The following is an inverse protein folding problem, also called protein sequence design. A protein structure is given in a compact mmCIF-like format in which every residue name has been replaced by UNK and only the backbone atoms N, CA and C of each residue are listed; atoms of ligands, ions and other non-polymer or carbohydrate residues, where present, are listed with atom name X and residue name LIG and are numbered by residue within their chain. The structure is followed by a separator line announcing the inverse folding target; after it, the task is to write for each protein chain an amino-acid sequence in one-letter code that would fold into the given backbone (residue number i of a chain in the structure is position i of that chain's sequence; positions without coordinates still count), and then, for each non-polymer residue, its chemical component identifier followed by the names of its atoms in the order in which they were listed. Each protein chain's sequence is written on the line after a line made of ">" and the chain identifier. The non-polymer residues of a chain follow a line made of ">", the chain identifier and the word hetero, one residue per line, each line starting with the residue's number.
data_IF_862038697125
#
_entry.id   IF_862038697125
#
_cell.length_a   1.000
_cell.length_b   1.000
_cell.length_c   1.000
_cell.angle_alpha   90.00
_cell.angle_beta   90.00
_cell.angle_gamma   90.00
#
_symmetry.space_group_name_H-M   'P 1'
#
loop_
_entity.id
_entity.type
_entity.pdbx_description
1 polymer ?
#
# COMPACT_ATOMS: atom_id res chain seq x y z
N UNK A 1 -36.08 10.14 1.93
CA UNK A 1 -34.74 10.36 1.83
C UNK A 1 -33.91 8.68 0.44
N UNK A 2 -33.68 9.12 -0.26
CA UNK A 2 -32.81 7.81 -0.83
C UNK A 2 -31.83 8.03 -1.35
N UNK A 3 -31.23 7.61 -0.23
CA UNK A 3 -29.56 7.22 -0.67
C UNK A 3 -28.96 7.12 -2.26
N UNK A 4 -28.30 7.42 -2.71
CA UNK A 4 -27.72 7.27 -4.16
C UNK A 4 -27.41 6.11 -4.84
N UNK A 5 -27.83 5.82 -5.68
CA UNK A 5 -27.91 4.66 -6.11
C UNK A 5 -26.10 4.33 -7.00
N UNK A 6 -25.88 3.82 -6.04
CA UNK A 6 -24.28 2.64 -5.88
C UNK A 6 -24.40 1.80 -6.86
N UNK A 7 -23.59 2.10 -8.50
CA UNK A 7 -23.49 1.20 -9.50
C UNK A 7 -23.29 -0.57 -9.38
N UNK A 8 -23.93 -1.39 -10.09
CA UNK A 8 -23.56 -2.26 -9.23
C UNK A 8 -22.57 -2.79 -8.97
N UNK A 9 -21.23 -3.10 -9.33
CA UNK A 9 -20.01 -3.09 -9.13
C UNK A 9 -19.16 -2.54 -7.80
N UNK A 10 -20.20 -1.39 -7.06
CA UNK A 10 -19.66 -0.41 -6.44
C UNK A 10 -20.92 -1.32 -4.79
N UNK A 11 -21.83 -1.99 -5.13
CA UNK A 11 -22.74 -2.56 -4.33
C UNK A 11 -22.31 -4.15 -4.07
N UNK A 12 -21.38 -4.56 -5.03
CA UNK A 12 -20.85 -5.88 -4.94
C UNK A 12 -19.48 -5.67 -4.14
N UNK A 13 -19.13 -4.54 -3.96
CA UNK A 13 -17.65 -4.31 -3.41
C UNK A 13 -17.90 -3.81 -1.65
N UNK A 14 -18.81 -3.27 -1.73
CA UNK A 14 -19.63 -2.61 -0.50
C UNK A 14 -20.11 -3.83 0.24
N UNK A 15 -20.97 -5.61 -0.42
CA UNK A 15 -21.25 -5.91 0.15
C UNK A 15 -20.28 -7.14 0.54
N UNK A 16 -19.22 -6.93 -0.41
CA UNK A 16 -17.76 -7.80 -0.24
C UNK A 16 -17.14 -7.75 0.83
N UNK A 17 -16.96 -6.03 1.58
CA UNK A 17 -16.46 -5.51 2.81
C UNK A 17 -17.07 -5.76 4.17
N UNK A 18 -18.52 -5.71 3.88
CA UNK A 18 -19.52 -5.90 4.98
C UNK A 18 -19.46 -7.25 5.15
N UNK A 19 -19.54 -8.42 4.39
CA UNK A 19 -19.04 -9.56 4.85
C UNK A 19 -18.25 -9.84 5.14
N UNK A 20 -17.03 -9.26 5.08
CA UNK A 20 -15.72 -9.44 6.43
C UNK A 20 -16.28 -9.18 7.41
N UNK A 21 -16.85 -8.11 7.67
CA UNK A 21 -16.99 -7.89 8.95
C UNK A 21 -18.28 -8.74 9.78
N UNK A 22 -19.00 -8.73 9.22
CA UNK A 22 -20.49 -9.51 9.16
C UNK A 22 -20.08 -11.16 9.30
N UNK A 23 -19.16 -11.57 8.51
CA UNK A 23 -19.18 -12.72 7.85
C UNK A 23 -19.90 -13.49 6.43
N UNK A 24 -18.75 -13.74 6.00
CA UNK A 24 -19.24 -14.33 4.70
C UNK A 24 -20.23 -15.58 4.95
N UNK A 25 -21.47 -14.99 3.48
CA UNK A 25 -21.94 -16.40 2.73
C UNK A 25 -21.70 -17.62 2.53
N UNK A 26 -22.22 -18.36 2.31
CA UNK A 26 -21.81 -19.88 1.68
C UNK A 26 -20.77 -19.77 0.44
N UNK A 27 -21.96 -19.30 -0.57
CA UNK A 27 -20.95 -19.28 -1.68
C UNK A 27 -20.02 -18.14 -1.91
N UNK A 28 -19.78 -17.18 -1.10
CA UNK A 28 -18.59 -16.28 -0.78
C UNK A 28 -17.13 -17.36 -0.27
N UNK A 29 -17.62 -18.35 1.04
CA UNK A 29 -16.71 -19.06 1.83
C UNK A 29 -16.26 -20.06 0.60
N UNK A 30 -17.16 -20.65 -0.43
CA UNK A 30 -16.90 -21.71 -1.06
C UNK A 30 -15.90 -20.44 -2.08
N UNK A 31 -16.23 -19.54 -2.41
CA UNK A 31 -15.10 -19.09 -3.67
C UNK A 31 -13.96 -18.90 -3.26
N UNK A 32 -13.79 -18.48 -1.78
CA UNK A 32 -12.79 -18.40 -1.03
C UNK A 32 -11.91 -19.75 -1.23
N UNK A 33 -12.52 -20.56 -0.54
CA UNK A 33 -12.08 -21.83 -0.67
C UNK A 33 -11.33 -22.38 -2.66
N UNK A 34 -11.68 -22.26 -3.02
CA UNK A 34 -11.37 -22.00 -4.74
C UNK A 34 -9.95 -21.05 -4.91
N UNK A 35 -9.93 -20.03 -4.38
CA UNK A 35 -9.53 -19.09 -4.73
C UNK A 35 -7.64 -19.60 -3.81
N UNK A 36 -8.36 -19.87 -2.33
CA UNK A 36 -6.88 -20.81 -1.81
C UNK A 36 -6.24 -21.57 -2.09
N UNK A 37 -7.25 -22.89 -2.76
CA UNK A 37 -6.61 -24.20 -3.47
C UNK A 37 -5.67 -23.64 -4.37
N UNK A 38 -5.93 -22.74 -5.52
CA UNK A 38 -5.24 -22.44 -6.44
C UNK A 38 -3.99 -21.64 -6.51
N UNK A 39 -4.10 -20.58 -5.11
CA UNK A 39 -3.14 -19.74 -4.49
C UNK A 39 -1.93 -20.75 -4.18
N UNK A 40 -2.31 -21.44 -3.10
CA UNK A 40 -1.67 -22.20 -2.48
C UNK A 40 -0.77 -23.35 -3.25
N UNK A 41 -1.46 -24.19 -4.24
CA UNK A 41 -1.25 -24.94 -5.34
C UNK A 41 0.16 -24.58 -6.07
N UNK A 42 -0.34 -23.18 -6.58
CA UNK A 42 0.75 -22.44 -7.11
C UNK A 42 1.83 -22.02 -6.33
N UNK A 43 2.00 -21.76 -5.03
CA UNK A 43 2.76 -21.36 -4.42
C UNK A 43 3.44 -22.62 -3.91
N UNK A 44 3.00 -23.76 -3.34
CA UNK A 44 3.75 -25.03 -3.70
C UNK A 44 4.63 -25.04 -4.72
N UNK A 45 4.40 -24.77 -6.00
CA UNK A 45 5.18 -25.23 -6.88
C UNK A 45 6.28 -24.55 -7.19
N UNK A 46 6.35 -23.38 -6.80
CA UNK A 46 7.37 -22.58 -6.34
C UNK A 46 8.16 -22.80 -5.67
N UNK A 47 7.53 -23.44 -4.17
CA UNK A 47 8.50 -23.77 -2.75
C UNK A 47 9.30 -25.06 -3.35
N UNK A 48 8.76 -25.90 -3.91
CA UNK A 48 9.05 -27.24 -4.62
C UNK A 48 10.22 -26.91 -5.63
N UNK A 49 10.12 -25.48 -6.23
CA UNK A 49 11.25 -25.62 -7.08
C UNK A 49 10.88 -26.16 -9.00
N UNK A 50 9.39 -26.10 -8.90
CA UNK A 50 8.99 -26.40 -10.35
C UNK A 50 8.80 -25.45 -11.03
N UNK A 51 8.16 -24.67 -10.01
CA UNK A 51 8.38 -22.78 -10.98
C UNK A 51 9.27 -22.30 -10.39
N UNK A 52 9.81 -21.54 -11.24
CA UNK A 52 11.16 -20.60 -11.05
C UNK A 52 10.73 -19.29 -11.70
N UNK A 53 10.98 -18.10 -10.03
CA UNK A 53 10.68 -16.47 -10.78
C UNK A 53 12.45 -16.43 -11.43
N UNK A 54 12.33 -16.23 -12.89
CA UNK A 54 13.42 -15.21 -13.49
C UNK A 54 13.95 -14.10 -12.94
N UNK A 55 15.30 -14.28 -12.72
CA UNK A 55 16.65 -12.92 -12.52
C UNK A 55 16.43 -12.21 -13.55
N UNK A 56 16.48 -10.81 -13.75
CA UNK A 56 16.95 -10.07 -13.98
C UNK A 56 18.19 -9.57 -13.58
N UNK A 57 18.94 -8.04 -14.37
CA UNK A 57 20.22 -7.98 -14.83
C UNK A 57 20.40 -6.78 -13.55
N UNK A 58 19.55 -6.47 -12.91
CA UNK A 58 19.69 -5.69 -11.66
C UNK A 58 19.21 -6.04 -10.18
N UNK A 59 19.30 -5.65 -9.19
CA UNK A 59 18.83 -6.17 -7.88
C UNK A 59 17.05 -5.92 -7.60
N UNK A 60 16.61 -6.40 -7.85
CA UNK A 60 15.35 -6.50 -6.97
C UNK A 60 14.70 -6.64 -5.83
N UNK A 61 14.41 -5.22 -5.08
CA UNK A 61 13.73 -5.65 -4.23
C UNK A 61 12.16 -5.27 -3.78
N UNK A 62 11.71 -6.04 -3.51
CA UNK A 62 9.81 -6.76 -3.62
C UNK A 62 9.11 -5.72 -2.39
N UNK A 63 8.56 -5.14 -2.21
CA UNK A 63 7.67 -4.76 -1.07
C UNK A 63 6.44 -5.24 -1.66
N UNK A 64 5.75 -5.63 -0.95
CA UNK A 64 4.19 -6.36 -0.69
C UNK A 64 3.55 -6.33 0.78
N UNK A 65 2.52 -6.97 0.50
CA UNK A 65 1.76 -7.24 1.65
C UNK A 65 0.47 -8.55 1.33
N UNK A 66 -0.31 -8.88 2.85
CA UNK A 66 -0.77 -10.61 2.46
C UNK A 66 -1.95 -9.58 2.42
N UNK A 67 -2.29 -8.50 2.56
CA UNK A 67 -4.09 -8.09 1.89
C UNK A 67 -4.36 -7.33 0.96
N UNK A 68 -5.22 -7.27 0.37
CA UNK A 68 -5.82 -6.70 -0.20
C UNK A 68 -6.00 -5.13 0.08
N UNK A 69 -6.07 -3.87 -0.62
CA UNK A 69 -5.91 -3.16 0.11
C UNK A 69 -5.26 -2.03 0.84
N UNK A 70 -4.78 -1.32 1.66
CA UNK A 70 -4.26 -0.28 2.31
C UNK A 70 -3.03 -0.77 3.68
N UNK A 71 -2.54 -1.29 2.77
CA UNK A 71 -0.85 -2.41 3.80
C UNK A 71 0.39 -1.31 3.68
N UNK A 72 -0.13 -0.16 3.51
CA UNK A 72 1.01 0.93 3.41
C UNK A 72 1.57 0.33 2.72
N UNK A 73 2.19 0.08 1.51
CA UNK A 73 2.96 -0.28 0.66
C UNK A 73 3.96 0.67 0.15
N UNK A 74 2.89 1.71 -0.21
CA UNK A 74 3.12 2.62 -1.70
C UNK A 74 4.01 3.56 -0.38
N UNK A 75 3.70 4.36 0.82
CA UNK A 75 4.49 5.09 1.27
C UNK A 75 6.22 4.33 1.91
N UNK A 76 5.86 2.72 1.69
CA UNK A 76 7.36 2.10 2.30
C UNK A 76 7.80 2.16 1.09
N UNK A 77 7.46 1.97 -0.01
CA UNK A 77 7.99 1.71 -1.08
C UNK A 77 8.74 3.21 -1.81
N UNK A 78 8.19 3.84 -1.30
CA UNK A 78 8.60 5.73 -1.65
C UNK A 78 9.53 5.82 -0.48
N UNK A 79 9.52 5.13 0.39
CA UNK A 79 10.79 5.32 1.44
C UNK A 79 12.02 4.70 1.09
N UNK A 80 11.84 3.49 0.59
CA UNK A 80 13.06 2.63 0.39
C UNK A 80 13.73 3.56 -0.99
N UNK A 81 12.70 3.61 -2.24
CA UNK A 81 13.11 4.36 -3.00
C UNK A 81 14.25 5.62 -3.10
N UNK A 82 13.40 6.00 -1.89
CA UNK A 82 14.56 7.65 -1.34
C UNK A 82 15.64 7.12 -0.63
N UNK A 83 15.77 6.35 0.09
CA UNK A 83 16.89 5.48 0.45
C UNK A 83 17.88 4.94 -0.23
N UNK A 84 17.50 4.54 -1.20
CA UNK A 84 18.02 4.16 -2.76
C UNK A 84 18.85 5.18 -3.33
N UNK A 85 18.34 6.06 -3.47
CA UNK A 85 18.54 7.70 -4.05
C UNK A 85 19.44 8.58 -3.62
N UNK A 86 19.07 8.46 -2.13
CA UNK A 86 20.01 8.89 -1.08
C UNK A 86 21.39 8.55 -0.88
N UNK A 87 21.53 7.09 -0.49
CA UNK A 87 22.55 6.44 -1.18
C UNK A 87 23.40 6.47 -1.91
N UNK A 88 23.30 6.97 -3.48
CA UNK A 88 23.83 7.50 -4.43
C UNK A 88 23.51 5.68 -5.72
N UNK A 89 21.99 5.41 -5.05
CA UNK A 89 21.91 4.44 -5.98
C UNK A 89 21.08 5.15 -7.40
N UNK A 90 20.47 4.46 -8.36
CA UNK A 90 19.73 4.88 -9.39
C UNK A 90 18.52 3.74 -9.23
N UNK A 91 17.63 4.22 -8.58
CA UNK A 91 16.56 3.27 -8.39
C UNK A 91 15.19 3.47 -9.51
N UNK A 92 14.78 2.68 -10.02
CA UNK A 92 13.22 2.60 -10.28
C UNK A 92 12.39 1.99 -10.05
N UNK A 93 11.37 2.21 -9.27
CA UNK A 93 10.14 2.31 -9.17
C UNK A 93 8.91 1.41 -10.12
N UNK A 94 8.40 0.12 -9.91
CA UNK A 94 8.17 -0.69 -10.69
C UNK A 94 6.42 -0.58 -10.06
N UNK A 95 5.31 -0.33 -10.71
CA UNK A 95 3.99 -0.40 -10.27
C UNK A 95 3.32 -1.69 -11.40
N UNK A 96 2.32 -1.70 -11.09
CA UNK A 96 1.15 -3.23 -11.47
C UNK A 96 0.73 -2.53 -12.58
N UNK A 97 0.29 -1.57 -13.45
CA UNK A 97 -0.64 -1.38 -14.76
C UNK A 97 -1.54 -0.76 -13.54
N UNK A 98 -1.44 -0.06 -12.57
CA UNK A 98 -2.48 1.07 -11.72
C UNK A 98 -2.07 2.31 -12.13
N UNK A 99 -2.63 2.93 -12.49
CA UNK A 99 -2.30 4.43 -13.00
C UNK A 99 -2.32 5.29 -11.83
N UNK A 100 -2.83 5.66 -11.00
CA UNK A 100 -3.05 6.13 -10.01
C UNK A 100 -2.25 5.82 -8.72
N UNK A 101 -1.54 4.51 -8.32
CA UNK A 101 -0.64 4.13 -8.15
C UNK A 101 0.39 4.83 -8.56
N UNK A 102 0.81 4.75 -9.96
CA UNK A 102 1.90 5.24 -10.41
C UNK A 102 2.18 6.54 -10.21
N UNK A 103 1.00 7.48 -10.49
CA UNK A 103 1.26 8.79 -10.11
C UNK A 103 1.13 9.47 -9.10
N UNK A 104 0.73 8.40 -7.63
CA UNK A 104 1.24 8.37 -6.71
C UNK A 104 2.71 8.24 -6.14
N UNK A 105 3.09 7.35 -6.57
CA UNK A 105 4.91 7.03 -6.68
C UNK A 105 5.64 8.22 -6.88
N UNK A 106 4.91 9.07 -8.47
CA UNK A 106 5.48 9.96 -9.28
C UNK A 106 5.92 11.56 -8.53
N UNK A 107 4.57 11.19 -7.89
CA UNK A 107 4.65 12.77 -6.55
C UNK A 107 5.33 12.70 -5.29
N UNK A 108 5.57 11.29 -4.77
CA UNK A 108 6.44 10.67 -3.73
C UNK A 108 7.68 10.90 -3.89
N UNK A 109 8.55 10.97 -4.99
CA UNK A 109 9.83 10.27 -5.43
C UNK A 109 9.59 10.95 -6.91
N UNK A 110 10.13 12.23 -7.06
CA UNK A 110 10.39 13.40 -8.60
C UNK A 110 11.35 12.54 -8.93
N UNK A 111 12.30 12.38 -8.17
CA UNK A 111 13.39 12.27 -8.63
C UNK A 111 13.81 10.70 -8.87
N UNK A 112 12.53 9.79 -9.07
CA UNK A 112 13.21 8.23 -8.86
C UNK A 112 12.69 8.06 -10.35
N UNK A 113 13.05 6.74 -11.25
CA UNK A 113 12.20 6.70 -12.31
C UNK A 113 10.94 5.52 -11.91
N UNK A 114 9.36 5.96 -12.06
CA UNK A 114 8.55 4.86 -12.13
C UNK A 114 8.05 4.45 -13.46
N UNK A 115 7.91 3.24 -13.23
CA UNK A 115 7.32 2.57 -14.50
C UNK A 115 6.14 2.03 -14.33
N UNK A 116 4.76 2.09 -15.17
CA UNK A 116 3.85 1.48 -14.82
C UNK A 116 3.48 0.08 -16.20
N UNK A 117 3.06 -0.55 -15.52
CA UNK A 117 3.30 -2.20 -16.62
C UNK A 117 2.65 -3.11 -16.25
N UNK A 118 1.63 -4.03 -16.39
CA UNK A 118 0.99 -5.46 -16.31
C UNK A 118 1.75 -6.25 -16.22
N UNK A 119 2.95 -5.65 -17.38
CA UNK A 119 3.90 -6.97 -17.46
C UNK A 119 5.05 -6.05 -16.96
N UNK A 120 5.14 -6.89 -15.26
CA UNK A 120 6.51 -5.43 -14.71
C UNK A 120 7.75 -6.32 -14.89
N UNK A 121 7.93 -7.22 -16.04
CA UNK A 121 9.11 -7.53 -16.84
C UNK A 121 9.53 -6.39 -17.78
N UNK A 122 8.76 -6.33 -18.57
CA UNK A 122 8.87 -5.67 -19.60
C UNK A 122 9.03 -3.99 -19.03
N UNK A 123 8.14 -3.80 -18.18
CA UNK A 123 8.70 -2.23 -17.03
C UNK A 123 9.98 -2.20 -16.78
N UNK A 124 10.76 -3.29 -16.07
CA UNK A 124 12.17 -3.42 -15.85
C UNK A 124 12.99 -3.45 -16.62
N UNK A 125 12.80 -3.91 -17.99
CA UNK A 125 13.65 -3.85 -19.06
C UNK A 125 13.78 -2.43 -19.51
N UNK A 126 12.46 -1.68 -19.22
CA UNK A 126 12.34 -0.22 -19.93
C UNK A 126 13.06 0.52 -18.72
N UNK A 127 13.00 0.27 -17.57
CA UNK A 127 13.85 0.79 -16.19
C UNK A 127 15.66 1.31 -16.71
N UNK A 128 15.42 -0.27 -16.82
CA UNK A 128 16.81 -0.75 -16.91
C UNK A 128 17.89 0.19 -18.12
N UNK A 129 17.24 0.11 -19.22
CA UNK A 129 17.72 0.67 -20.67
C UNK A 129 17.66 2.18 -20.19
N UNK A 130 17.17 2.64 -19.60
CA UNK A 130 16.81 4.34 -18.93
C UNK A 130 18.07 4.36 -18.00
N UNK A 131 19.12 3.38 -17.72
CA UNK A 131 19.68 3.60 -16.56
C UNK A 131 19.51 3.61 -15.36
N UNK A 132 18.31 2.54 -15.06
CA UNK A 132 18.35 1.96 -13.73
C UNK A 132 19.17 0.96 -13.57
N UNK A 133 19.61 0.90 -11.99
CA UNK A 133 20.61 0.19 -11.28
C UNK A 133 20.10 -0.55 -10.39
N UNK A 134 18.51 -0.62 -9.79
CA UNK A 134 18.10 -1.59 -8.78
C UNK A 134 16.47 -0.91 -9.02
N UNK A 135 15.86 -2.25 -8.79
CA UNK A 135 14.35 -2.03 -8.63
C UNK A 135 13.74 -2.22 -7.28
N UNK A 136 12.40 -1.67 -7.21
CA UNK A 136 11.64 -1.59 -6.10
C UNK A 136 10.88 -1.38 -6.94
N UNK A 137 10.25 -2.95 -6.39
CA UNK A 137 8.91 -3.92 -7.09
C UNK A 137 7.86 -3.08 -6.11
N UNK A 138 7.05 -2.54 -6.34
CA UNK A 138 5.25 -2.12 -5.75
C UNK A 138 4.59 -3.28 -6.02
N UNK A 139 3.63 -3.70 -4.64
CA UNK A 139 2.74 -4.54 -4.73
C UNK A 139 3.75 -6.22 -5.34
N UNK A 140 5.06 -6.30 -5.32
CA UNK A 140 5.63 -7.59 -5.27
C UNK A 140 5.65 -8.74 -4.64
N UNK A 141 5.34 -9.23 -3.75
CA UNK A 141 5.24 -9.87 -2.57
C UNK A 141 4.31 -11.27 -3.42
N UNK A 142 3.53 -10.94 -4.22
CA UNK A 142 2.42 -11.97 -4.89
C UNK A 142 2.91 -12.56 -6.08
N UNK A 143 4.33 -11.37 -6.97
CA UNK A 143 4.78 -11.57 -8.23
C UNK A 143 6.21 -12.79 -8.23
N UNK A 144 5.55 -14.06 -7.85
CA UNK A 144 6.91 -15.00 -7.77
C UNK A 144 7.64 -14.90 -9.10
N UNK A 145 7.23 -14.34 -10.23
CA UNK A 145 8.01 -14.80 -11.60
C UNK A 145 8.67 -14.21 -12.27
N UNK A 146 9.04 -13.14 -10.75
CA UNK A 146 10.65 -12.05 -11.49
C UNK A 146 11.16 -12.68 -9.43
N UNK A 147 12.29 -13.00 -9.95
CA UNK A 147 12.81 -13.07 -8.46
C UNK A 147 13.43 -11.63 -7.42
N UNK A 148 13.23 -11.92 -6.83
CA UNK A 148 13.55 -10.59 -5.87
C UNK A 148 15.07 -11.27 -5.16
N UNK A 149 15.72 -9.94 -4.65
CA UNK A 149 16.54 -9.93 -4.28
C UNK A 149 16.62 -10.12 -2.57
N UNK A 150 15.63 -8.97 -2.10
CA UNK A 150 14.94 -8.59 -0.83
C UNK A 150 13.57 -8.52 -1.20
N UNK A 151 12.86 -9.27 -0.08
CA UNK A 151 11.46 -9.05 0.26
C UNK A 151 10.86 -8.67 1.62
N UNK A 152 10.21 -7.41 1.29
CA UNK A 152 9.96 -6.92 2.36
C UNK A 152 8.11 -6.98 2.26
N UNK A 153 7.86 -6.83 3.49
CA UNK A 153 6.23 -7.24 3.47
C UNK A 153 5.67 -6.29 4.62
N UNK A 154 4.78 -5.81 4.01
CA UNK A 154 4.16 -4.79 4.95
C UNK A 154 2.81 -5.31 5.58
N UNK A 155 2.54 -5.41 6.40
CA UNK A 155 1.40 -5.62 7.50
C UNK A 155 0.99 -4.73 8.33
N UNK A 156 -0.56 -3.94 7.57
CA UNK A 156 -1.18 -2.89 8.37
C UNK A 156 -1.62 -3.31 9.87
N UNK A 157 -2.05 -2.45 10.72
CA UNK A 157 -2.22 -3.06 12.13
C UNK A 157 -4.15 -3.50 12.12
N UNK A 158 -4.60 -2.55 11.38
CA UNK A 158 -6.40 -2.52 11.02
C UNK A 158 -6.87 -3.54 9.96
N UNK A 159 -5.96 -4.38 9.25
CA UNK A 159 -6.28 -5.32 8.33
C UNK A 159 -5.88 -6.59 8.57
N UNK A 160 -4.93 -6.99 9.43
CA UNK A 160 -3.98 -7.56 10.32
C UNK A 160 -4.59 -8.23 12.22
N UNK A 161 -5.38 -7.24 12.52
CA UNK A 161 -6.15 -7.35 13.63
C UNK A 161 -7.71 -8.31 13.60
N UNK A 162 -8.32 -8.39 12.29
CA UNK A 162 -9.28 -8.81 11.64
C UNK A 162 -9.27 -10.77 12.15
N UNK A 163 -9.79 -10.85 12.90
CA UNK A 163 -9.57 -12.59 13.94
C UNK A 163 -9.41 -13.82 12.85
N UNK A 164 -10.51 -13.16 12.17
CA UNK A 164 -10.92 -14.86 10.70
C UNK A 164 -9.95 -14.95 9.71
N UNK A 165 -8.92 -13.90 9.34
CA UNK A 165 -7.63 -13.78 8.87
C UNK A 165 -7.97 -14.57 7.28
N UNK A 166 -9.68 -14.63 6.72
CA UNK A 166 -9.78 -15.02 5.96
C UNK A 166 -9.57 -14.41 4.13
N UNK A 167 -9.26 -15.73 3.31
CA UNK A 167 -9.01 -14.90 2.22
C UNK A 167 -9.72 -14.62 1.14
N UNK A 168 -9.37 -13.77 0.21
CA UNK A 168 -10.38 -13.31 -0.74
C UNK A 168 -11.35 -14.62 -1.66
N UNK A 169 -12.33 -14.32 -2.13
CA UNK A 169 -13.43 -12.87 -1.57
C UNK A 169 -14.04 -12.87 0.31
N UNK A 170 -13.81 -14.10 0.60
CA UNK A 170 -14.47 -13.63 2.15
C UNK A 170 -13.96 -13.33 2.93
N UNK A 171 -12.65 -12.70 2.64
CA UNK A 171 -11.98 -11.80 4.06
C UNK A 171 -10.73 -11.02 2.77
N UNK A 172 -10.24 -10.17 3.68
CA UNK A 172 -8.90 -9.44 2.76
C UNK A 172 -7.79 -9.95 2.61
N UNK A 173 -7.37 -10.92 2.93
CA UNK A 173 -6.04 -11.93 3.00
C UNK A 173 -6.26 -12.73 0.88
N UNK A 174 -4.78 -12.07 0.90
CA UNK A 174 -4.39 -12.77 -0.82
C UNK A 174 -3.89 -14.31 -0.57
N UNK A 175 -2.81 -14.11 0.35
CA UNK A 175 -2.52 -15.45 1.12
C UNK A 175 -2.44 -15.84 2.21
N UNK A 176 -1.89 -17.39 3.04
CA UNK A 176 -2.18 -17.30 4.13
C UNK A 176 -1.19 -16.67 5.03
N UNK A 177 -1.29 -16.76 6.58
CA UNK A 177 -0.42 -16.12 6.97
C UNK A 177 1.01 -16.62 7.41
N UNK A 178 1.11 -18.00 6.78
CA UNK A 178 2.51 -18.54 6.99
C UNK A 178 3.75 -18.30 5.89
N UNK A 179 2.74 -17.80 4.58
CA UNK A 179 3.29 -16.90 3.41
C UNK A 179 4.67 -16.28 3.94
N UNK A 180 3.87 -15.28 5.53
CA UNK A 180 5.28 -14.53 5.79
C UNK A 180 6.47 -15.24 6.00
N UNK A 181 6.77 -16.30 6.39
CA UNK A 181 8.35 -16.87 6.31
C UNK A 181 9.10 -16.59 5.26
N UNK A 182 8.42 -15.92 3.91
CA UNK A 182 9.61 -16.00 2.72
C UNK A 182 9.63 -14.31 2.48
N UNK A 183 9.51 -13.74 3.80
CA UNK A 183 9.81 -12.12 4.24
C UNK A 183 11.22 -11.94 4.44
N UNK A 184 11.78 -11.52 3.73
CA UNK A 184 13.72 -11.39 4.70
C UNK A 184 13.05 -9.97 6.15
N UNK A 185 12.48 -9.11 5.60
CA UNK A 185 11.40 -7.76 6.93
C UNK A 185 10.11 -7.85 6.42
N UNK A 186 10.01 -8.09 7.52
CA UNK A 186 8.54 -7.24 7.75
C UNK A 186 8.20 -6.29 8.62
N UNK A 187 7.16 -4.67 7.91
CA UNK A 187 7.14 -3.91 8.27
C UNK A 187 5.64 -3.64 8.85
N UNK A 188 5.70 -3.55 10.04
CA UNK A 188 4.48 -3.28 10.84
C UNK A 188 4.47 -1.98 10.62
N UNK A 189 2.51 -1.71 10.05
CA UNK A 189 2.30 0.04 9.96
C UNK A 189 1.11 0.38 10.65
N UNK A 190 2.20 0.74 11.61
CA UNK A 190 0.72 1.20 12.36
C UNK A 190 0.04 2.37 11.93
N UNK A 191 -1.19 2.49 12.26
CA UNK A 191 -2.41 3.00 11.41
C UNK A 191 -3.82 3.77 12.77
N UNK A 192 -4.04 4.67 12.83
CA UNK A 192 -4.76 4.97 14.10
C UNK A 192 -4.72 4.61 15.22
N UNK A 193 -5.62 4.66 16.12
CA UNK A 193 -5.33 4.37 17.52
C UNK A 193 -5.51 2.51 17.95
N UNK A 194 -4.71 1.76 17.34
CA UNK A 194 -4.49 0.27 18.05
C UNK A 194 -4.35 0.34 19.51
N UNK A 195 -5.28 -0.57 20.24
CA UNK A 195 -4.63 -0.88 21.53
C UNK A 195 -3.51 -1.27 21.94
N UNK A 196 -2.52 -1.01 22.47
CA UNK A 196 -1.17 -2.22 22.90
C UNK A 196 -1.24 -3.43 23.42
N UNK A 197 -2.33 -3.49 24.18
CA UNK A 197 -1.93 -5.61 23.90
C UNK A 197 -2.65 -5.83 22.99
N UNK A 198 -3.14 -5.62 22.20
CA UNK A 198 -3.46 -5.75 20.57
C UNK A 198 -2.45 -5.86 19.67
N UNK A 199 -1.36 -4.95 19.66
CA UNK A 199 -0.53 -4.57 19.47
C UNK A 199 0.42 -5.79 19.49
N UNK A 200 1.22 -5.37 20.63
CA UNK A 200 2.00 -6.67 21.20
C UNK A 200 1.48 -8.15 20.92
N UNK A 201 0.46 -8.53 21.24
CA UNK A 201 -0.38 -9.55 20.34
C UNK A 201 0.06 -10.13 19.28
N UNK A 202 -0.01 -9.19 18.35
CA UNK A 202 0.21 -8.58 17.05
C UNK A 202 1.92 -9.32 16.34
N UNK A 203 2.58 -8.46 17.31
CA UNK A 203 4.01 -8.33 17.28
C UNK A 203 4.10 -9.93 16.99
N UNK A 204 3.90 -10.37 18.84
CA UNK A 204 4.39 -11.89 18.86
C UNK A 204 3.45 -12.83 17.76
N UNK A 205 2.75 -12.57 16.84
CA UNK A 205 2.32 -13.85 15.67
C UNK A 205 2.96 -13.07 14.81
N UNK A 206 3.67 -12.00 14.29
CA UNK A 206 4.57 -12.09 13.25
C UNK A 206 5.68 -12.60 13.16
N UNK A 207 6.46 -12.52 14.30
CA UNK A 207 7.54 -13.26 15.12
C UNK A 207 7.39 -14.48 15.23
N UNK A 208 6.41 -15.29 15.52
CA UNK A 208 6.47 -16.33 15.38
C UNK A 208 6.17 -16.97 14.10
N UNK A 209 5.11 -16.35 13.25
CA UNK A 209 5.37 -16.80 11.63
C UNK A 209 6.73 -16.47 11.22
N UNK A 210 7.11 -15.41 11.12
CA UNK A 210 8.56 -15.88 10.66
C UNK A 210 10.14 -15.23 11.27
N UNK A 211 10.15 -15.77 11.92
CA UNK A 211 11.22 -15.91 13.05
C UNK A 211 12.77 -14.91 12.37
N UNK A 212 12.84 -15.64 11.74
CA UNK A 212 13.91 -15.10 10.31
C UNK A 212 13.95 -13.63 9.69
N UNK A 213 12.64 -13.18 9.85
CA UNK A 213 12.64 -11.75 9.30
C UNK A 213 12.86 -11.09 10.36
N UNK A 214 13.51 -9.92 9.60
CA UNK A 214 13.90 -8.61 10.21
C UNK A 214 12.19 -7.92 10.31
N UNK A 215 12.36 -7.67 11.77
CA UNK A 215 10.97 -6.41 12.24
C UNK A 215 11.17 -5.27 12.34
N UNK A 216 10.16 -4.45 12.05
CA UNK A 216 10.31 -3.25 11.29
C UNK A 216 8.92 -2.31 12.15
N UNK A 217 8.98 -1.30 13.11
CA UNK A 217 7.79 -0.65 12.90
C UNK A 217 7.83 0.49 12.24
N UNK A 218 6.74 0.80 11.57
CA UNK A 218 6.71 2.02 11.12
C UNK A 218 5.53 3.08 11.48
N UNK A 219 5.24 4.10 11.86
CA UNK A 219 4.03 4.78 11.77
C UNK A 219 3.43 5.91 10.83
N UNK A 220 2.71 5.40 10.29
CA UNK A 220 2.41 7.08 9.09
C UNK A 220 1.71 7.84 10.05
N UNK A 221 2.46 9.11 9.71
CA UNK A 221 1.84 10.28 10.82
C UNK A 221 1.25 11.20 9.57
N UNK A 222 0.33 11.96 9.89
CA UNK A 222 -0.20 13.20 9.21
C UNK A 222 0.65 14.07 9.23
N UNK A 223 0.59 14.94 8.35
CA UNK A 223 1.71 16.05 8.28
C UNK A 223 1.37 17.06 7.71
N UNK A 224 -0.54 17.20 7.79
CA UNK A 224 -1.12 18.17 7.37
C UNK A 224 -1.60 18.05 6.31
N UNK A 225 -2.39 19.07 5.52
CA UNK A 225 -3.18 19.45 3.98
C UNK A 225 -1.87 19.81 3.05
N UNK A 226 -1.93 19.45 1.89
CA UNK A 226 -1.28 19.41 0.81
C UNK A 226 -1.85 19.75 -0.33
N UNK A 227 -1.83 21.09 -1.28
CA UNK A 227 -2.72 21.54 -2.43
C UNK A 227 -2.39 19.92 -3.39
N UNK A 228 -3.40 19.87 -4.26
CA UNK A 228 -3.63 18.65 -5.42
C UNK A 228 -4.34 19.77 -6.70
N UNK A 229 -4.20 21.20 -6.37
CA UNK A 229 -3.79 21.89 -7.61
C UNK A 229 -3.67 23.08 -7.38
N UNK A 230 -3.58 24.20 -8.36
CA UNK A 230 -3.14 25.48 -8.36
C UNK A 230 -4.51 26.29 -7.31
N UNK A 231 -5.83 25.84 -7.46
CA UNK A 231 -6.60 26.83 -6.69
C UNK A 231 -6.92 26.74 -5.18
N UNK A 232 -5.87 25.64 -4.40
CA UNK A 232 -5.54 25.17 -3.08
C UNK A 232 -3.90 25.85 -2.95
N UNK A 233 -3.49 26.31 -3.94
CA UNK A 233 -2.01 27.12 -3.59
C UNK A 233 -2.09 28.07 -2.49
N UNK A 234 -1.27 28.07 -1.01
CA UNK A 234 -0.76 29.45 -0.45
C UNK A 234 -2.73 29.37 0.42
N UNK A 235 -3.41 28.47 0.45
CA UNK A 235 -4.86 28.26 1.22
C UNK A 235 -4.98 27.04 2.01
N UNK A 236 -5.48 27.14 2.70
CA UNK A 236 -5.42 26.23 4.16
C UNK A 236 -7.14 25.77 3.38
N UNK A 237 -7.51 24.50 3.73
CA UNK A 237 -8.78 23.59 3.67
C UNK A 237 -10.01 24.37 5.06
N UNK A 238 -10.90 24.66 5.03
CA UNK A 238 -12.15 25.32 5.64
C UNK A 238 -13.37 24.38 5.38
N UNK A 239 -13.91 24.11 6.72
CA UNK A 239 -14.95 23.43 7.10
C UNK A 239 -16.39 23.15 5.88
N UNK A 240 -16.29 24.53 5.24
CA UNK A 240 -17.22 23.83 4.24
C UNK A 240 -16.28 23.36 2.75
N UNK A 241 -15.48 22.20 3.09
CA UNK A 241 -14.86 21.38 2.27
C UNK A 241 -15.87 19.94 2.64
N UNK A 242 -15.63 19.09 1.48
CA UNK A 242 -15.93 17.96 1.95
C UNK A 242 -14.95 17.09 1.89
N UNK A 243 -15.21 16.22 3.01
CA UNK A 243 -13.73 15.55 2.53
C UNK A 243 -14.34 13.99 2.18
N UNK A 244 -13.13 13.55 1.01
CA UNK A 244 -13.28 12.02 -0.38
C UNK A 244 -12.81 11.35 0.09
N UNK A 245 -12.78 9.88 0.21
CA UNK A 245 -11.49 8.87 0.35
C UNK A 245 -12.04 7.94 -0.55
N UNK A 246 -11.76 7.30 -1.53
CA UNK A 246 -11.81 6.32 -2.93
C UNK A 246 -10.58 5.21 -2.16
N UNK A 247 -10.60 4.60 -1.21
CA UNK A 247 -9.60 3.75 -0.62
C UNK A 247 -11.01 2.65 0.42
N UNK A 248 -9.46 1.37 0.56
CA UNK A 248 -10.82 0.75 0.84
C UNK A 248 -10.96 0.71 2.30
N UNK A 249 -10.53 1.17 3.06
CA UNK A 249 -10.77 1.50 4.75
C UNK A 249 -10.31 3.20 4.49
N UNK A 250 -11.53 3.64 4.24
CA UNK A 250 -11.88 5.11 4.57
C UNK A 250 -11.71 5.74 5.90
N UNK A 251 -12.03 5.39 6.53
CA UNK A 251 -12.12 5.50 8.54
C UNK A 251 -11.04 6.22 8.95
N UNK A 252 -9.92 5.55 8.90
CA UNK A 252 -9.01 6.32 9.04
C UNK A 252 -8.34 8.00 8.68
N UNK A 253 -8.88 7.52 7.54
CA UNK A 253 -8.38 8.88 6.94
C UNK A 253 -9.69 10.20 7.31
N UNK A 254 -10.68 9.96 7.97
CA UNK A 254 -11.53 10.71 8.27
C UNK A 254 -11.50 10.88 9.62
N UNK A 255 -10.78 10.26 10.66
CA UNK A 255 -10.74 10.05 12.11
C UNK A 255 -9.28 11.03 11.78
N UNK A 256 -8.34 11.13 11.12
CA UNK A 256 -7.26 11.96 11.40
C UNK A 256 -7.73 13.62 10.58
N UNK A 257 -8.26 13.29 9.40
CA UNK A 257 -8.78 14.55 9.18
C UNK A 257 -9.34 15.42 10.57
N UNK A 258 -10.37 14.77 11.19
CA UNK A 258 -11.00 15.57 12.77
C UNK A 258 -9.77 15.98 13.54
N UNK A 259 -8.99 14.37 13.63
CA UNK A 259 -7.54 15.05 14.62
C UNK A 259 -6.89 16.31 14.67
N UNK A 260 -6.93 16.50 12.76
CA UNK A 260 -6.00 17.40 12.49
C UNK A 260 -6.94 18.90 13.04
N UNK A 261 -8.51 18.68 13.25
CA UNK A 261 -9.21 20.01 13.41
C UNK A 261 -10.27 20.72 12.39
N UNK A 262 -10.41 20.26 11.35
CA UNK A 262 -10.99 20.12 10.35
C UNK A 262 -12.18 19.61 10.77
N UNK A 263 -13.28 19.81 10.96
CA UNK A 263 -14.36 19.41 10.43
C UNK A 263 -15.31 19.78 9.13
N UNK A 264 -15.01 19.20 8.32
CA UNK A 264 -15.84 18.91 6.99
C UNK A 264 -17.01 19.07 6.76
N UNK A 265 -17.95 20.19 6.00
CA UNK A 265 -19.34 20.09 5.87
C UNK A 265 -19.87 18.52 5.07
N UNK A 266 -19.03 17.70 5.25
CA UNK A 266 -20.06 16.36 4.43
C UNK A 266 -18.23 15.05 4.23
N UNK A 267 -18.74 14.18 4.26
CA UNK A 267 -17.33 12.76 4.48
C UNK A 267 -18.04 12.02 3.34
N UNK A 268 -17.33 12.04 1.93
CA UNK A 268 -17.95 10.94 1.18
C UNK A 268 -17.14 9.91 0.33
N UNK A 269 -17.56 8.70 1.16
CA UNK A 269 -16.48 7.34 0.66
C UNK A 269 -17.08 6.68 -0.58
N UNK A 270 -16.09 6.37 -1.45
CA UNK A 270 -16.09 5.75 -2.88
C UNK A 270 -15.41 4.47 -2.58
N UNK A 271 -15.62 3.65 -3.37
CA UNK A 271 -14.74 2.57 -3.66
C UNK A 271 -13.03 2.92 -4.04
N UNK A 272 -12.71 1.67 -3.70
CA UNK A 272 -10.70 1.62 -4.26
C UNK A 272 -10.70 1.79 -5.59
N UNK A 273 -9.88 2.76 -5.90
CA UNK A 273 -9.52 3.06 -7.23
C UNK A 273 -11.01 3.83 -7.67
N UNK A 274 -11.70 4.22 -7.32
CA UNK A 274 -12.82 5.05 -8.13
C UNK A 274 -12.11 6.07 -9.15
N UNK A 275 -12.58 5.95 -10.39
CA UNK A 275 -12.22 6.90 -11.29
C UNK A 275 -13.05 8.31 -11.35
N UNK A 276 -14.17 8.61 -10.56
CA UNK A 276 -14.61 9.97 -10.48
C UNK A 276 -15.55 9.92 -11.82
N UNK A 277 -16.08 9.49 -11.59
CA UNK A 277 -17.17 9.92 -13.26
C UNK A 277 -17.98 11.41 -13.08
N UNK A 278 -18.82 11.81 -13.59
CA UNK A 278 -19.18 12.57 -13.56
C UNK A 278 -20.73 13.09 -12.41
N UNK A 279 -21.42 12.02 -12.42
CA UNK A 279 -22.04 11.55 -10.78
C UNK A 279 -21.43 11.52 -9.56
N UNK A 280 -20.50 11.33 -9.69
CA UNK A 280 -19.32 10.95 -8.67
C UNK A 280 -18.97 12.71 -8.40
N UNK A 281 -18.43 13.31 -9.68
CA UNK A 281 -17.92 14.78 -9.51
C UNK A 281 -19.14 15.30 -9.15
N UNK A 282 -20.38 15.44 -9.66
CA UNK A 282 -21.56 16.16 -8.93
C UNK A 282 -22.09 16.27 -7.74
N UNK A 283 -22.04 15.14 -7.26
CA UNK A 283 -21.91 14.54 -5.41
C UNK A 283 -20.60 15.49 -4.85
N UNK A 284 -19.49 15.50 -5.22
CA UNK A 284 -18.59 15.92 -4.88
C UNK A 284 -19.04 17.38 -4.88
N UNK A 285 -19.59 17.93 -5.96
CA UNK A 285 -19.53 19.84 -6.26
C UNK A 285 -20.89 19.64 -5.08
N UNK A 286 -21.87 18.79 -4.85
CA UNK A 286 -22.76 19.48 -3.90
C UNK A 286 -22.42 19.13 -2.47
N UNK A 287 -21.32 18.82 -1.75
CA UNK A 287 -20.73 18.27 -0.78
C UNK A 287 -20.15 19.52 -0.25
N UNK A 288 -19.40 20.36 -0.91
CA UNK A 288 -18.47 21.48 -0.49
C UNK A 288 -17.97 22.84 -1.09
N UNK A 289 -17.41 23.48 -0.87
CA UNK A 289 -16.73 24.19 -1.52
C UNK A 289 -15.49 24.04 -1.93
N UNK A 290 -14.72 23.54 -1.28
CA UNK A 290 -13.53 22.61 -1.75
C UNK A 290 -13.11 21.36 -1.30
N UNK A 291 -12.32 20.48 -1.62
CA UNK A 291 -12.05 19.04 -1.42
C UNK A 291 -10.83 18.56 -0.67
N UNK A 292 -11.21 17.78 0.63
CA UNK A 292 -9.90 17.14 1.08
C UNK A 292 -9.80 15.51 0.63
N UNK A 293 -8.97 15.19 0.22
CA UNK A 293 -8.94 13.91 -0.09
C UNK A 293 -7.79 13.26 0.19
N UNK A 294 -7.36 11.69 0.48
CA UNK A 294 -6.48 11.20 0.20
C UNK A 294 -5.49 11.29 -0.79
N UNK A 295 -4.15 10.95 -0.41
CA UNK A 295 -3.17 11.48 -1.55
C UNK A 295 -3.66 10.58 -3.10
N UNK A 296 -4.12 9.34 -3.10
CA UNK A 296 -4.81 8.31 -4.15
C UNK A 296 -5.49 8.83 -4.90
N UNK A 297 -6.57 10.01 -4.02
CA UNK A 297 -7.69 9.99 -4.92
C UNK A 297 -7.35 11.61 -5.53
N UNK A 298 -6.23 12.16 -4.55
CA UNK A 298 -5.70 13.69 -5.15
C UNK A 298 -5.32 13.84 -6.68
N UNK A 299 -4.15 13.02 -7.03
CA UNK A 299 -3.80 12.10 -8.36
C UNK A 299 -4.86 12.63 -9.21
N UNK A 300 -6.00 12.23 -8.68
CA UNK A 300 -7.35 12.04 -9.91
C UNK A 300 -8.04 13.28 -10.05
N UNK A 301 -8.36 13.69 -8.93
CA UNK A 301 -9.39 14.93 -8.36
C UNK A 301 -8.87 15.86 -8.57
N UNK A 302 -7.25 16.22 -8.16
CA UNK A 302 -6.69 17.49 -8.83
C UNK A 302 -7.00 18.22 -10.06
N UNK A 303 -6.28 17.14 -11.01
CA UNK A 303 -6.84 17.26 -12.54
C UNK A 303 -8.14 17.88 -12.60
N UNK A 304 -9.32 17.00 -12.44
CA UNK A 304 -10.64 17.13 -12.61
C UNK A 304 -11.17 18.16 -11.85
N UNK A 305 -10.75 18.61 -11.10
CA UNK A 305 -11.32 19.97 -10.39
C UNK A 305 -10.55 21.36 -10.38
N UNK A 306 -9.74 20.90 -11.39
CA UNK A 306 -8.67 21.92 -12.04
C UNK A 306 -9.77 23.66 -12.57
N UNK A 307 -9.14 24.70 -12.14
CA UNK A 307 -10.25 25.73 -12.69
C UNK A 307 -11.58 26.02 -12.00
N UNK A 308 -12.29 24.61 -11.40
CA UNK A 308 -13.22 24.43 -10.00
C UNK A 308 -13.22 25.22 -9.15
N UNK A 309 -12.55 24.69 -8.45
CA UNK A 309 -12.67 24.31 -7.21
C UNK A 309 -11.07 23.97 -6.41
N UNK A 310 -10.51 24.13 -5.80
CA UNK A 310 -9.88 23.92 -4.39
C UNK A 310 -9.62 22.34 -3.95
N UNK A 311 -8.63 21.79 -3.94
CA UNK A 311 -8.57 20.12 -3.96
C UNK A 311 -7.12 20.14 -2.77
N UNK A 312 -7.09 19.36 -1.66
CA UNK A 312 -5.77 19.21 -0.87
C UNK A 312 -6.11 18.00 -0.61
N UNK A 313 -4.79 17.43 -0.20
CA UNK A 313 -4.71 15.69 0.32
C UNK A 313 -4.19 16.19 1.27
N UNK A 314 -4.64 14.65 2.22
CA UNK A 314 -4.09 14.87 3.76
C UNK A 314 -2.48 13.89 3.08
N UNK A 315 -1.10 14.40 3.88
CA UNK A 315 0.10 14.42 3.85
C UNK A 315 0.52 13.36 4.78
N UNK A 316 0.54 12.02 4.62
CA UNK A 316 1.33 10.85 5.50
C UNK A 316 2.69 10.77 5.56
N UNK A 317 3.57 11.02 6.35
CA UNK A 317 4.41 10.51 6.48
C UNK A 317 4.71 9.30 7.38
N UNK A 318 6.15 8.54 5.97
CA UNK A 318 6.17 7.04 7.47
C UNK A 318 6.96 7.58 8.44
N UNK A 319 6.98 7.41 9.43
CA UNK A 319 7.85 7.35 10.93
C UNK A 319 8.31 6.23 11.42
N UNK A 320 9.41 5.98 11.10
CA UNK A 320 10.61 4.27 11.36
C UNK A 320 10.51 4.58 13.04
N UNK A 321 10.84 3.04 13.53
CA UNK A 321 10.89 2.84 14.84
C UNK A 321 11.49 1.98 15.20
N UNK A 322 11.73 0.72 15.54
CA UNK A 322 12.67 -0.44 15.45
C UNK A 322 12.99 -0.78 14.40
N UNK A 323 14.00 -1.10 14.31
CA UNK A 323 14.94 -2.07 13.06
C UNK A 323 14.73 -1.36 11.83
N UNK A 324 14.21 -0.24 11.82
CA UNK A 324 14.73 1.02 10.84
C UNK A 324 16.38 0.93 10.30
N UNK A 325 17.15 1.26 10.59
CA UNK A 325 18.46 1.09 10.72
C UNK A 325 19.30 -0.04 9.65
N UNK A 326 18.55 -1.07 10.69
CA UNK A 326 19.31 -2.29 9.70
C UNK A 326 18.25 -2.19 8.53
N UNK A 327 17.32 -2.32 8.27
CA UNK A 327 16.39 -2.53 7.07
C UNK A 327 17.02 -1.06 6.04
N UNK A 328 17.16 -0.31 6.29
CA UNK A 328 18.03 0.78 4.87
C UNK A 328 19.38 0.06 5.30
N UNK A 329 20.01 -0.40 5.77
CA UNK A 329 21.48 -0.82 6.06
C UNK A 329 21.20 -2.21 4.50
N UNK A 330 20.57 -2.70 4.68
CA UNK A 330 20.27 -3.79 3.99
C UNK A 330 19.44 -3.80 2.63
N UNK A 331 18.67 -2.90 2.68
CA UNK A 331 18.09 -2.35 1.22
C UNK A 331 19.44 -1.51 0.65
N UNK A 332 20.48 -0.76 0.84
CA UNK A 332 21.48 0.01 0.57
C UNK A 332 22.71 -1.28 0.09
N UNK A 333 22.51 -2.57 1.15
CA UNK A 333 23.46 -3.75 0.70
C UNK A 333 23.21 -4.34 -0.47
N UNK A 334 22.28 -4.84 -0.91
CA UNK A 334 21.06 -5.39 -1.80
C UNK A 334 21.32 -4.95 -2.88
N UNK A 335 20.89 -3.42 -2.86
CA UNK A 335 21.57 -2.88 -4.27
C UNK A 335 22.60 -2.75 -4.87
N UNK A 336 23.66 -3.16 -3.81
CA UNK A 336 24.69 -3.10 -4.31
C UNK A 336 25.40 -4.56 -5.00
N UNK A 337 24.79 -5.66 -4.45
CA UNK A 337 25.21 -7.09 -4.36
C UNK A 337 24.45 -7.75 -4.84
N UNK A 338 23.10 -7.55 -5.24
CA UNK A 338 22.08 -8.61 -6.21
C UNK A 338 22.32 -9.82 -5.02
N UNK A 339 22.30 -9.51 -2.95
CA UNK A 339 22.20 -10.51 -2.69
C UNK A 339 21.11 -10.62 -1.38
N UNK A 340 20.47 -11.82 -1.14
CA UNK A 340 19.27 -11.76 0.12
C UNK A 340 19.83 -11.25 1.26
N UNK A 341 18.68 -10.69 2.22
CA UNK A 341 18.61 -10.05 2.89
C UNK A 341 19.14 -10.83 4.17
N UNK A 342 19.09 -12.23 4.05
CA UNK A 342 19.63 -12.90 5.22
C UNK A 342 20.92 -13.30 5.38
N UNK A 343 21.57 -13.11 4.30
CA UNK A 343 23.35 -12.91 4.54
C UNK A 343 23.76 -11.43 5.01
N UNK A 344 23.05 -10.72 4.87
CA UNK A 344 23.26 -9.16 4.90
C UNK A 344 22.78 -8.57 6.12
N UNK A 345 22.07 -8.83 7.03
CA UNK A 345 21.25 -8.20 7.98
C UNK A 345 22.00 -8.43 9.25
N UNK A 346 22.93 -10.08 9.51
CA UNK A 346 23.59 -10.72 10.73
C UNK A 346 22.43 -11.12 11.75
N UNK A 347 23.03 -11.89 12.70
CA UNK A 347 22.21 -12.70 13.56
C UNK A 347 21.13 -11.48 14.18
N UNK A 348 20.35 -12.13 14.61
CA UNK A 348 19.49 -11.11 15.85
C UNK A 348 20.08 -11.92 16.85
N UNK A 349 20.32 -9.86 17.79
CA UNK A 349 21.25 -9.80 18.83
C UNK A 349 22.32 -8.79 19.26
N UNK A 350 22.87 -8.62 18.16
CA UNK A 350 23.48 -7.15 18.47
C UNK A 350 23.63 -5.93 18.15
N UNK A 351 22.31 -5.15 18.80
CA UNK A 351 22.33 -3.71 19.04
C UNK A 351 23.67 -3.66 20.11
N UNK A 352 25.03 -2.71 19.40
CA UNK A 352 25.85 -1.99 20.27
C UNK A 352 25.10 -0.24 19.72
#
# INVERSE_FOLDING_TARGET
>A
MNGPRIGLRGQLERRIRDAWSDGPGIGMSVASAIYALAHDGRDLLYDAGILHGRRVSVPVISIGGLTSGGSGKTPVSAAIAGWLLEGGRRPALITGGVPDEAEVQRLLNRDVLVEDDRDRRAAIVRAVAMGARCIVLDSGFQHRRIRSDLQVVCIDTLSASMTARRRLPAGPFRERWSSLDRADAIVLVHRGRAEEPALQKLEDEIRRASPRALFVSCRLRANGFRPANQLAEGREPSAECVAVAGVMWPEPFFDTVDVLGLNPAGRMAFRDHEPFGPMELERIRAGGTGVVCTLKDAVKLGPLFAGDRPVWYLEERAVWGEGERRLRSGVLRTARAGLGLAAQLGPPGEEK
#
